data_IF_309258318598
#
_entry.id   IF_309258318598
#
_cell.length_a   1.000
_cell.length_b   1.000
_cell.length_c   1.000
_cell.angle_alpha   90.00
_cell.angle_beta   90.00
_cell.angle_gamma   90.00
#
_symmetry.space_group_name_H-M   'P 1'
#
loop_
_entity.id
_entity.type
_entity.pdbx_description
1 polymer ?
#
# COMPACT_ATOMS: atom_id res chain seq x y z
N UNK A 1 -28.54 -19.27 39.29
CA UNK A 1 -29.12 -17.91 38.60
C UNK A 1 -27.50 -17.72 37.95
N UNK A 2 -26.91 -17.51 36.47
CA UNK A 2 -27.59 -18.04 35.01
C UNK A 2 -26.77 -18.93 34.80
N UNK A 3 -27.53 -19.47 33.32
CA UNK A 3 -26.85 -21.02 32.63
C UNK A 3 -26.91 -20.79 31.65
N UNK A 4 -26.04 -21.15 30.82
CA UNK A 4 -26.09 -21.79 29.39
C UNK A 4 -26.72 -20.64 28.15
N UNK A 5 -25.80 -21.25 26.74
CA UNK A 5 -26.18 -21.54 25.86
C UNK A 5 -26.12 -20.45 24.86
N UNK A 6 -25.39 -21.15 23.36
CA UNK A 6 -25.08 -20.45 22.26
C UNK A 6 -24.09 -21.49 21.35
N UNK A 7 -23.56 -22.71 21.37
CA UNK A 7 -23.00 -23.38 20.14
C UNK A 7 -24.53 -23.79 19.70
N UNK A 8 -24.62 -23.78 18.15
CA UNK A 8 -25.45 -23.89 17.42
C UNK A 8 -24.64 -25.03 16.23
N UNK A 9 -25.08 -26.61 16.64
CA UNK A 9 -24.43 -27.43 15.59
C UNK A 9 -25.58 -27.49 14.34
N UNK A 10 -25.12 -27.59 13.45
CA UNK A 10 -26.09 -28.44 12.49
C UNK A 10 -24.87 -29.43 11.72
N UNK A 11 -25.76 -30.56 12.01
CA UNK A 11 -25.05 -31.76 11.32
C UNK A 11 -26.17 -32.22 10.28
N UNK A 12 -25.94 -32.17 9.06
CA UNK A 12 -27.00 -33.15 8.47
C UNK A 12 -25.40 -34.24 7.24
N UNK A 13 -25.56 -35.60 7.48
CA UNK A 13 -24.86 -36.46 6.77
C UNK A 13 -25.72 -36.57 5.38
N UNK A 14 -24.54 -37.35 4.36
CA UNK A 14 -25.36 -38.74 3.80
C UNK A 14 -23.83 -38.57 2.70
N UNK A 15 -22.86 -39.60 2.98
CA UNK A 15 -23.41 -40.74 2.56
C UNK A 15 -22.99 -40.65 0.75
N UNK A 16 -21.11 -41.36 0.89
CA UNK A 16 -20.71 -42.20 -0.56
C UNK A 16 -19.41 -42.46 0.30
N UNK A 17 -19.78 -43.43 0.71
CA UNK A 17 -18.90 -45.03 0.42
C UNK A 17 -17.01 -44.75 -0.04
N UNK A 18 -16.07 -45.22 0.50
CA UNK A 18 -14.52 -45.07 0.08
C UNK A 18 -14.96 -46.43 -0.22
N UNK A 19 -13.86 -46.75 -1.18
CA UNK A 19 -13.08 -48.30 -1.29
C UNK A 19 -11.78 -48.67 -0.85
N UNK A 20 -12.00 -49.35 -0.47
CA UNK A 20 -10.59 -50.43 0.63
C UNK A 20 -9.42 -49.51 -0.54
N UNK A 21 -8.55 -49.54 0.41
CA UNK A 21 -7.17 -49.33 -0.23
C UNK A 21 -6.16 -50.36 0.87
N UNK A 22 -5.45 -51.12 0.41
CA UNK A 22 -4.90 -52.00 0.82
C UNK A 22 -3.82 -51.90 1.66
N UNK A 23 -3.15 -52.71 2.66
CA UNK A 23 -2.28 -52.24 3.71
C UNK A 23 -1.20 -52.43 3.32
N UNK A 24 -0.21 -51.45 2.20
CA UNK A 24 0.92 -51.66 2.05
C UNK A 24 1.93 -51.50 3.83
N UNK A 25 2.82 -51.52 3.92
CA UNK A 25 3.48 -51.66 5.23
C UNK A 25 4.76 -50.96 4.79
N UNK A 26 5.07 -49.92 4.49
CA UNK A 26 6.10 -49.07 4.19
C UNK A 26 7.06 -48.94 5.41
N UNK A 27 8.01 -49.66 5.86
CA UNK A 27 9.19 -49.01 6.52
C UNK A 27 9.62 -47.88 6.68
N UNK A 28 9.03 -46.82 8.09
CA UNK A 28 10.14 -45.89 8.74
C UNK A 28 11.07 -45.92 8.39
N UNK A 29 11.98 -45.18 7.63
CA UNK A 29 13.10 -44.96 7.25
C UNK A 29 13.04 -43.68 8.08
N UNK A 30 13.55 -43.41 8.99
CA UNK A 30 14.52 -42.39 9.76
C UNK A 30 14.92 -41.05 8.92
N UNK A 31 14.04 -40.18 8.54
CA UNK A 31 14.41 -39.57 7.80
C UNK A 31 15.19 -37.72 8.35
N UNK A 32 16.32 -38.00 8.04
CA UNK A 32 17.70 -36.91 7.78
C UNK A 32 16.86 -35.35 8.18
N UNK A 33 16.99 -34.58 9.06
CA UNK A 33 16.10 -33.57 8.99
C UNK A 33 17.07 -32.45 8.53
N UNK A 34 16.77 -32.88 6.99
CA UNK A 34 16.98 -31.59 5.78
C UNK A 34 16.30 -30.69 6.27
N UNK A 35 16.31 -29.55 7.30
CA UNK A 35 15.92 -28.39 7.28
C UNK A 35 16.19 -27.44 6.30
N UNK A 36 15.11 -27.47 5.40
CA UNK A 36 14.80 -26.48 4.35
C UNK A 36 15.71 -25.00 4.21
N UNK A 37 16.25 -24.30 4.39
CA UNK A 37 16.63 -23.36 4.98
C UNK A 37 15.37 -22.64 3.61
N UNK A 38 15.11 -21.34 4.40
CA UNK A 38 13.25 -20.67 4.37
C UNK A 38 14.43 -19.45 3.75
N UNK A 39 14.41 -18.69 2.59
CA UNK A 39 14.73 -17.50 1.74
C UNK A 39 13.51 -16.26 2.22
N UNK A 40 13.98 -15.64 2.42
CA UNK A 40 13.45 -13.96 2.78
C UNK A 40 12.31 -13.63 1.98
N UNK A 41 12.24 -14.73 0.61
CA UNK A 41 10.85 -14.52 -0.56
C UNK A 41 9.91 -15.41 -0.34
N UNK A 42 10.53 -16.51 0.73
CA UNK A 42 9.47 -17.45 0.51
C UNK A 42 8.70 -17.15 2.03
N UNK A 43 9.36 -16.64 2.88
CA UNK A 43 9.11 -15.95 4.38
C UNK A 43 8.10 -15.06 4.22
N UNK A 44 8.51 -13.92 3.24
CA UNK A 44 7.26 -12.88 2.70
C UNK A 44 6.11 -13.44 2.39
N UNK A 45 6.38 -14.65 0.97
CA UNK A 45 5.13 -14.94 0.80
C UNK A 45 4.18 -15.31 1.32
N UNK A 46 4.74 -16.26 2.69
CA UNK A 46 4.06 -16.87 3.89
C UNK A 46 3.35 -15.67 4.58
N UNK A 47 3.93 -14.92 5.10
CA UNK A 47 3.53 -14.03 5.80
C UNK A 47 2.30 -12.95 5.00
N UNK A 48 2.57 -12.65 3.93
CA UNK A 48 1.46 -12.11 2.94
C UNK A 48 0.24 -12.74 2.91
N UNK A 49 0.27 -14.08 2.70
CA UNK A 49 -0.95 -15.25 2.54
C UNK A 49 -1.48 -15.06 3.78
N UNK A 50 -0.73 -15.28 5.03
CA UNK A 50 -1.01 -15.76 6.28
C UNK A 50 -1.84 -14.14 7.07
N UNK A 51 -1.54 -12.85 6.36
CA UNK A 51 -2.07 -11.20 7.16
C UNK A 51 -3.07 -11.38 5.75
N UNK A 52 -3.48 -11.91 4.63
CA UNK A 52 -4.44 -12.11 4.02
C UNK A 52 -5.75 -13.12 4.84
N UNK A 53 -5.43 -13.68 4.97
CA UNK A 53 -5.85 -14.85 5.41
C UNK A 53 -6.52 -14.28 6.80
N UNK A 54 -5.71 -13.58 7.66
CA UNK A 54 -6.19 -12.82 8.74
C UNK A 54 -7.50 -11.87 9.15
N UNK A 55 -6.92 -11.19 7.57
CA UNK A 55 -8.37 -10.02 7.25
C UNK A 55 -9.61 -10.85 6.85
N UNK A 56 -9.62 -12.00 6.25
CA UNK A 56 -10.89 -12.92 5.96
C UNK A 56 -11.47 -13.67 7.06
N UNK A 57 -10.68 -13.50 8.29
CA UNK A 57 -10.88 -14.75 9.34
C UNK A 57 -11.21 -16.22 8.96
N UNK A 58 -10.13 -16.24 8.18
CA UNK A 58 -9.57 -17.43 8.23
C UNK A 58 -8.13 -18.21 8.50
N UNK A 59 -7.72 -17.38 9.33
CA UNK A 59 -6.33 -17.55 10.16
C UNK A 59 -6.59 -18.90 10.53
N UNK A 60 -5.90 -19.69 10.73
CA UNK A 60 -5.88 -21.13 11.78
C UNK A 60 -4.29 -21.15 13.19
N UNK A 61 -4.67 -21.99 13.86
CA UNK A 61 -3.91 -22.09 14.63
C UNK A 61 -2.31 -22.61 14.15
N UNK A 62 -2.24 -23.45 12.77
CA UNK A 62 -1.07 -24.27 11.82
C UNK A 62 -0.30 -23.33 11.33
N UNK A 63 -1.32 -22.26 10.92
CA UNK A 63 -0.82 -21.11 10.09
C UNK A 63 0.12 -20.16 10.87
N UNK A 64 0.10 -20.08 12.01
CA UNK A 64 0.69 -19.07 13.13
C UNK A 64 2.04 -20.17 13.13
N UNK A 65 1.60 -21.57 13.50
CA UNK A 65 2.65 -22.28 14.34
C UNK A 65 3.75 -22.41 12.64
N UNK A 66 3.31 -22.47 11.16
CA UNK A 66 3.99 -22.25 9.76
C UNK A 66 5.05 -21.17 9.88
N UNK A 67 4.43 -19.70 10.12
CA UNK A 67 5.09 -18.40 10.25
C UNK A 67 6.66 -18.25 10.94
N UNK A 68 6.01 -18.96 12.60
CA UNK A 68 7.07 -19.05 13.92
C UNK A 68 8.23 -19.61 13.17
N UNK A 69 8.14 -21.12 12.98
CA UNK A 69 9.10 -21.84 12.22
C UNK A 69 9.95 -20.88 11.04
N UNK A 70 8.97 -20.03 10.46
CA UNK A 70 9.78 -19.76 9.00
C UNK A 70 10.82 -18.57 9.33
N UNK A 71 10.24 -17.70 10.66
CA UNK A 71 10.62 -16.43 11.38
C UNK A 71 12.07 -16.98 11.92
N UNK A 72 12.79 -18.06 12.70
CA UNK A 72 13.31 -18.09 13.35
C UNK A 72 14.67 -18.37 12.14
N UNK A 73 14.16 -18.66 11.10
CA UNK A 73 15.58 -18.52 9.73
C UNK A 73 15.77 -17.29 9.29
N UNK A 74 14.93 -16.67 9.71
CA UNK A 74 14.63 -15.34 8.56
C UNK A 74 15.66 -14.15 9.72
N UNK A 75 16.94 -13.42 9.11
CA UNK A 75 17.17 -12.62 9.85
C UNK A 75 17.27 -10.96 8.88
N UNK A 76 16.02 -10.12 9.27
CA UNK A 76 16.19 -8.66 8.43
C UNK A 76 17.33 -8.29 8.04
N UNK A 77 17.85 -8.09 6.99
CA UNK A 77 18.84 -7.18 6.44
C UNK A 77 18.81 -6.09 5.82
N UNK A 78 17.42 -6.04 5.16
CA UNK A 78 16.63 -4.62 4.55
C UNK A 78 15.53 -4.53 5.26
N UNK A 79 15.15 -2.96 5.21
CA UNK A 79 13.84 -2.16 5.32
C UNK A 79 13.02 -3.14 4.89
N UNK A 80 12.60 -3.88 3.86
CA UNK A 80 11.66 -4.70 3.14
C UNK A 80 11.50 -5.53 4.20
N UNK A 81 12.45 -6.70 4.23
CA UNK A 81 12.42 -7.84 5.48
C UNK A 81 12.17 -7.66 6.96
N UNK A 82 12.81 -6.26 7.49
CA UNK A 82 12.02 -5.80 8.77
C UNK A 82 10.38 -5.63 8.67
N UNK A 83 9.74 -4.96 7.67
CA UNK A 83 8.15 -5.03 7.50
C UNK A 83 7.22 -6.33 7.50
N UNK A 84 8.53 -7.59 6.90
CA UNK A 84 7.81 -8.77 6.79
C UNK A 84 7.66 -9.12 8.48
N UNK A 85 9.09 -9.23 8.95
CA UNK A 85 9.29 -8.94 10.46
C UNK A 85 8.01 -8.71 11.37
N UNK A 86 8.03 -7.23 10.90
CA UNK A 86 6.91 -6.55 11.69
C UNK A 86 5.51 -6.86 11.60
N UNK A 87 5.30 -7.30 10.35
CA UNK A 87 4.09 -7.95 9.80
C UNK A 87 4.16 -9.20 10.42
N UNK A 88 4.46 -10.04 10.77
CA UNK A 88 4.62 -11.31 11.86
C UNK A 88 4.39 -10.94 12.96
N UNK A 89 4.93 -10.13 13.73
CA UNK A 89 4.56 -9.62 15.27
C UNK A 89 3.32 -8.93 15.45
N UNK A 90 2.65 -7.82 14.25
CA UNK A 90 1.33 -7.44 14.29
C UNK A 90 0.26 -8.30 13.94
N UNK A 91 0.64 -9.67 13.57
CA UNK A 91 -0.59 -10.85 13.30
C UNK A 91 -0.62 -11.22 14.57
N UNK A 92 0.39 -11.71 15.70
CA UNK A 92 0.13 -12.25 16.77
C UNK A 92 -0.09 -11.14 17.68
N UNK A 93 -0.52 -10.29 17.61
CA UNK A 93 -1.70 -9.16 18.78
C UNK A 93 -2.59 -8.90 18.46
N UNK A 94 -3.74 -8.62 19.26
CA UNK A 94 -4.89 -8.38 19.30
C UNK A 94 -5.26 -7.40 18.43
N UNK A 95 -6.22 -7.88 17.27
CA UNK A 95 -6.52 -6.97 16.47
C UNK A 95 -7.35 -5.50 16.52
N UNK A 96 -6.97 -4.56 16.55
CA UNK A 96 -7.39 -3.07 16.70
C UNK A 96 -7.74 -2.26 15.70
N UNK A 97 -8.04 -0.79 15.21
CA UNK A 97 -8.46 -0.50 14.09
C UNK A 97 -6.50 0.25 13.81
N UNK A 98 -6.30 0.29 14.74
CA UNK A 98 -4.80 0.77 14.66
C UNK A 98 -3.59 -0.03 14.03
N UNK A 99 -3.63 -1.25 14.98
CA UNK A 99 -2.57 -2.42 14.58
C UNK A 99 -3.55 -2.98 12.82
N UNK A 100 -4.53 -3.53 12.67
CA UNK A 100 -4.84 -3.77 11.29
C UNK A 100 -4.17 -2.37 10.22
N UNK A 101 -4.48 -1.66 10.57
CA UNK A 101 -4.04 -0.52 9.30
C UNK A 101 -2.28 -0.35 9.40
N UNK A 102 -1.86 -0.53 10.63
CA UNK A 102 -0.41 -0.69 10.35
C UNK A 102 0.14 -1.87 9.70
N UNK A 103 -0.59 -3.56 9.97
CA UNK A 103 -0.66 -4.43 9.54
C UNK A 103 -0.79 -4.17 8.28
N UNK A 104 -1.47 -3.83 7.35
CA UNK A 104 -2.06 -3.51 5.84
C UNK A 104 -0.94 -2.64 5.45
N UNK A 105 -0.13 -2.33 6.27
CA UNK A 105 0.92 -0.87 5.41
C UNK A 105 2.48 -1.97 5.66
N UNK A 106 2.52 -2.42 6.88
CA UNK A 106 3.90 -3.23 6.85
C UNK A 106 3.59 -4.70 5.85
N UNK A 107 2.56 -5.20 5.70
CA UNK A 107 2.23 -6.04 4.47
C UNK A 107 2.63 -5.12 3.33
N UNK A 108 2.50 -4.04 2.80
CA UNK A 108 2.35 -3.62 1.46
C UNK A 108 3.99 -3.10 1.80
N UNK A 109 4.70 -3.31 2.70
CA UNK A 109 5.35 -2.77 2.80
C UNK A 109 6.42 -1.22 2.84
N UNK A 110 5.38 -0.69 3.47
CA UNK A 110 5.01 0.64 3.72
C UNK A 110 5.39 1.19 5.10
N UNK A 111 6.53 2.25 5.42
CA UNK A 111 6.75 2.97 6.47
C UNK A 111 5.90 4.16 6.50
N UNK A 112 4.76 4.51 7.17
CA UNK A 112 3.48 5.82 6.87
C UNK A 112 3.98 6.91 7.80
N UNK A 113 4.60 7.77 7.44
CA UNK A 113 5.06 8.98 8.07
C UNK A 113 4.49 9.87 8.63
N UNK A 114 3.12 9.92 8.16
CA UNK A 114 2.09 11.16 7.91
C UNK A 114 1.55 11.60 9.21
N UNK A 115 2.17 11.24 10.73
CA UNK A 115 1.20 11.39 11.56
C UNK A 115 -0.48 10.81 11.91
N UNK A 116 -0.90 9.89 11.85
CA UNK A 116 -1.50 8.79 12.04
C UNK A 116 -1.48 7.69 13.35
N UNK A 117 -2.37 7.19 13.77
CA UNK A 117 -2.17 5.87 14.66
C UNK A 117 -1.29 5.08 14.37
N UNK A 118 -0.75 4.90 13.19
CA UNK A 118 0.00 3.90 12.89
C UNK A 118 1.68 4.28 13.15
N UNK A 119 1.42 5.44 12.65
CA UNK A 119 3.01 5.70 13.74
C UNK A 119 3.41 5.70 15.33
N UNK A 120 2.57 5.64 15.87
CA UNK A 120 2.49 5.08 17.68
C UNK A 120 2.75 3.69 17.38
N UNK A 121 2.01 2.87 17.12
CA UNK A 121 2.64 1.55 16.56
C UNK A 121 3.31 1.21 15.79
N UNK A 122 3.96 1.40 15.18
CA UNK A 122 5.13 1.70 14.79
C UNK A 122 6.83 1.96 15.51
N UNK A 123 6.22 2.82 16.27
CA UNK A 123 7.31 3.27 16.84
C UNK A 123 7.22 2.32 18.60
N UNK A 124 6.16 2.43 19.00
CA UNK A 124 5.93 0.90 20.01
C UNK A 124 6.73 -0.21 19.95
N UNK A 125 6.58 -1.18 18.58
CA UNK A 125 7.02 -1.96 18.33
C UNK A 125 8.50 -1.73 17.90
N UNK A 126 9.02 -0.92 17.58
CA UNK A 126 10.63 -0.26 17.37
C UNK A 126 11.09 -0.66 18.59
N UNK A 127 10.48 -0.02 19.95
CA UNK A 127 11.12 -0.05 21.01
C UNK A 127 11.23 -1.22 21.59
N UNK A 128 10.41 -2.12 21.09
CA UNK A 128 10.60 -3.52 21.36
C UNK A 128 11.29 -4.48 21.16
N UNK A 129 11.61 -4.13 19.49
CA UNK A 129 12.71 -4.97 18.83
C UNK A 129 13.87 -4.56 18.40
N UNK A 130 14.22 -3.32 19.00
CA UNK A 130 15.71 -2.40 19.12
C UNK A 130 16.67 -2.20 17.53
N UNK A 131 15.70 -2.44 16.26
CA UNK A 131 16.32 -2.99 15.27
C UNK A 131 15.94 -1.23 13.96
N UNK A 132 15.07 -0.76 14.16
CA UNK A 132 14.79 0.33 13.29
C UNK A 132 14.91 1.98 14.31
N UNK A 133 15.92 2.05 13.07
CA UNK A 133 16.55 3.84 13.40
C UNK A 133 15.12 4.66 12.52
N UNK A 134 14.22 4.53 13.21
CA UNK A 134 13.20 5.05 13.21
C UNK A 134 12.98 6.73 12.49
N UNK A 135 14.00 7.34 13.68
CA UNK A 135 14.33 8.57 13.36
C UNK A 135 15.37 8.94 12.36
N UNK A 136 16.32 7.73 11.74
CA UNK A 136 16.94 8.18 10.73
C UNK A 136 16.18 7.96 9.55
N UNK A 137 14.64 7.55 9.83
CA UNK A 137 14.10 7.50 8.13
C UNK A 137 13.26 9.17 8.24
N UNK A 138 13.26 9.33 9.15
CA UNK A 138 12.31 11.25 8.85
C UNK A 138 13.14 11.88 8.08
N UNK A 139 14.52 11.84 8.34
CA UNK A 139 15.72 12.53 7.59
C UNK A 139 16.30 12.24 6.30
N UNK A 140 15.54 10.82 5.82
CA UNK A 140 15.67 10.20 4.60
C UNK A 140 14.36 10.90 3.50
N UNK A 141 13.50 12.19 3.96
CA UNK A 141 12.33 12.62 3.33
C UNK A 141 13.48 13.17 1.77
N UNK A 142 12.71 12.59 0.50
CA UNK A 142 13.17 13.53 -0.75
C UNK A 142 13.34 14.61 -0.50
N UNK A 143 14.03 15.65 -1.24
CA UNK A 143 14.74 16.68 -1.36
C UNK A 143 13.87 17.20 -2.77
N UNK A 144 12.75 17.95 -2.52
CA UNK A 144 11.97 18.54 -3.52
C UNK A 144 12.94 19.12 -4.59
N UNK A 145 13.25 18.65 -5.89
CA UNK A 145 14.11 19.31 -7.31
C UNK A 145 13.95 20.51 -6.80
N UNK A 146 15.26 21.45 -6.87
CA UNK A 146 15.21 23.24 -7.02
C UNK A 146 14.29 23.38 -7.95
N UNK A 147 13.03 24.23 -8.14
CA UNK A 147 12.49 24.78 -8.92
C UNK A 147 10.55 24.16 -8.83
N UNK A 148 10.66 23.69 -7.48
CA UNK A 148 9.26 23.41 -6.83
C UNK A 148 9.04 25.02 -5.85
N UNK A 149 8.91 25.91 -7.43
CA UNK A 149 9.42 27.74 -7.13
C UNK A 149 8.11 28.35 -5.89
N UNK A 150 8.56 29.61 -5.87
CA UNK A 150 7.37 30.34 -5.05
C UNK A 150 6.14 30.35 -6.33
N UNK A 151 6.23 30.51 -7.15
CA UNK A 151 5.47 29.98 -8.01
C UNK A 151 4.60 28.48 -7.87
N UNK A 152 5.33 27.38 -8.16
CA UNK A 152 4.39 26.29 -7.86
C UNK A 152 4.03 26.58 -6.61
N UNK A 153 4.39 27.14 -5.19
CA UNK A 153 3.63 26.98 -3.96
C UNK A 153 2.58 28.51 -4.29
N UNK A 154 2.48 28.93 -4.99
CA UNK A 154 1.42 29.86 -5.20
C UNK A 154 0.43 29.36 -6.18
N UNK A 155 1.04 28.99 -7.32
CA UNK A 155 -0.22 27.29 -8.36
C UNK A 155 -0.77 26.96 -6.98
N UNK A 156 -0.07 25.75 -6.08
CA UNK A 156 -0.93 25.07 -4.91
C UNK A 156 -1.67 26.19 -4.11
N UNK A 157 -1.41 27.09 -3.68
CA UNK A 157 -2.03 28.44 -2.94
C UNK A 157 -3.19 28.38 -3.95
N UNK A 158 -3.18 28.54 -4.74
CA UNK A 158 -3.99 29.34 -5.89
C UNK A 158 -5.23 27.82 -6.01
N UNK A 159 -4.60 26.93 -6.34
CA UNK A 159 -5.92 25.40 -6.86
C UNK A 159 -6.13 25.28 -5.46
N UNK A 160 -5.44 25.59 -3.78
CA UNK A 160 -6.62 25.32 -2.88
C UNK A 160 -7.78 26.04 -2.98
N UNK A 161 -7.09 27.79 -2.59
CA UNK A 161 -8.16 28.98 -2.56
C UNK A 161 -9.40 28.37 -3.59
N UNK A 162 -9.11 27.71 -4.88
CA UNK A 162 -10.09 27.64 -5.83
C UNK A 162 -10.57 26.04 -5.08
N UNK A 163 -10.28 25.48 -4.53
CA UNK A 163 -11.18 24.45 -4.05
C UNK A 163 -12.11 24.91 -2.79
N UNK A 164 -11.25 25.53 -2.38
CA UNK A 164 -12.19 26.37 -1.07
C UNK A 164 -13.56 27.04 -1.52
N UNK A 165 -13.77 27.77 -2.86
CA UNK A 165 -14.59 28.67 -3.14
C UNK A 165 -15.72 28.19 -3.48
N UNK A 166 -15.85 27.00 -4.11
CA UNK A 166 -17.19 25.89 -4.46
C UNK A 166 -17.09 24.35 -3.95
N UNK A 167 -18.28 24.08 -3.87
CA UNK A 167 -18.97 23.14 -3.95
C UNK A 167 -19.73 22.13 -4.96
N UNK A 168 -19.07 22.90 -5.88
CA UNK A 168 -19.67 22.11 -7.18
C UNK A 168 -18.21 22.79 -7.93
N UNK A 169 -17.10 22.13 -8.84
CA UNK A 169 -16.28 22.17 -9.21
C UNK A 169 -16.92 21.92 -10.58
N UNK A 170 -16.76 23.00 -11.89
CA UNK A 170 -17.08 22.79 -12.73
C UNK A 170 -15.94 22.62 -13.89
N UNK A 171 -16.33 21.80 -14.95
CA UNK A 171 -15.36 20.67 -15.50
C UNK A 171 -14.29 21.79 -16.01
N UNK A 172 -14.57 23.39 -16.31
CA UNK A 172 -13.89 24.35 -17.12
C UNK A 172 -12.65 24.98 -15.99
N UNK A 173 -12.81 24.71 -14.92
CA UNK A 173 -11.79 24.96 -13.68
C UNK A 173 -11.06 24.02 -13.69
N UNK A 174 -10.84 22.72 -13.71
CA UNK A 174 -10.23 21.82 -13.69
C UNK A 174 -9.17 21.62 -14.95
N UNK A 175 -9.59 22.40 -16.23
CA UNK A 175 -9.09 22.61 -17.41
C UNK A 175 -8.33 23.91 -17.14
N UNK A 176 -8.49 24.67 -16.43
CA UNK A 176 -7.44 25.63 -15.82
C UNK A 176 -5.90 24.92 -14.83
N UNK A 177 -6.74 24.44 -13.96
CA UNK A 177 -5.68 23.47 -13.15
C UNK A 177 -4.99 22.58 -14.23
N UNK A 178 -5.05 22.21 -14.91
CA UNK A 178 -4.20 21.57 -16.44
C UNK A 178 -3.46 22.30 -16.77
N UNK A 179 -4.09 23.25 -17.45
CA UNK A 179 -2.69 24.39 -17.71
C UNK A 179 -1.65 24.81 -16.74
N UNK A 180 -2.01 24.90 -15.91
CA UNK A 180 -0.72 25.23 -14.41
C UNK A 180 -0.17 24.46 -14.75
N UNK A 181 -0.06 23.12 -14.01
CA UNK A 181 0.18 21.71 -14.11
C UNK A 181 1.39 21.54 -14.79
N UNK A 182 0.51 21.91 -16.24
CA UNK A 182 1.72 22.17 -17.45
C UNK A 182 2.63 23.41 -17.74
N UNK A 183 2.07 23.86 -17.34
CA UNK A 183 3.21 25.04 -17.10
C UNK A 183 4.05 24.90 -16.37
N UNK A 184 3.91 24.49 -14.99
CA UNK A 184 5.03 23.90 -13.83
C UNK A 184 6.06 22.66 -14.48
N UNK A 185 5.05 21.54 -15.55
CA UNK A 185 6.12 20.46 -16.33
C UNK A 185 6.81 21.45 -17.16
N UNK A 186 6.62 22.05 -17.62
CA UNK A 186 7.09 23.11 -18.95
C UNK A 186 8.49 23.74 -18.50
N UNK A 187 8.07 23.94 -16.99
CA UNK A 187 9.51 24.86 -16.23
C UNK A 187 10.29 24.39 -15.99
N UNK A 188 10.32 22.74 -15.43
CA UNK A 188 11.25 21.83 -15.04
C UNK A 188 12.35 22.32 -15.89
N UNK A 189 13.59 22.20 -14.73
CA UNK A 189 14.81 22.56 -15.87
C UNK A 189 15.14 21.45 -16.73
N UNK A 190 15.35 21.55 -17.91
CA UNK A 190 15.65 20.79 -18.97
C UNK A 190 17.19 20.66 -18.59
N UNK A 191 16.74 19.42 -18.36
CA UNK A 191 18.51 18.48 -17.63
C UNK A 191 18.75 17.40 -18.95
N UNK A 192 17.80 17.21 -20.24
CA UNK A 192 17.98 15.82 -21.41
C UNK A 192 16.76 16.13 -22.25
N UNK A 193 16.01 16.48 -22.55
CA UNK A 193 15.31 17.16 -23.68
C UNK A 193 15.95 16.32 -25.00
N UNK A 194 15.99 15.39 -25.34
CA UNK A 194 15.89 14.30 -26.90
C UNK A 194 14.72 14.08 -27.09
N UNK A 195 13.27 14.79 -27.07
CA UNK A 195 11.84 14.34 -28.26
C UNK A 195 11.44 15.71 -28.01
N UNK A 196 10.88 16.11 -29.25
CA UNK A 196 10.31 17.43 -29.98
C UNK A 196 8.71 17.13 -29.91
N UNK A 197 8.46 17.05 -29.02
CA UNK A 197 6.58 16.59 -28.87
C UNK A 197 6.43 16.96 -27.31
N UNK A 198 5.93 17.94 -27.56
CA UNK A 198 4.98 18.34 -25.81
C UNK A 198 4.47 16.68 -25.06
N UNK A 199 5.31 16.59 -24.03
CA UNK A 199 4.47 15.37 -23.04
C UNK A 199 3.04 15.79 -23.02
N UNK A 200 2.13 14.63 -23.74
CA UNK A 200 0.88 15.25 -22.89
C UNK A 200 0.02 14.42 -22.05
N UNK A 201 0.27 15.01 -20.96
CA UNK A 201 -0.75 14.88 -19.63
C UNK A 201 -2.25 14.51 -19.73
N UNK A 202 -2.68 13.42 -19.33
CA UNK A 202 -3.78 12.77 -19.35
C UNK A 202 -4.52 12.84 -17.72
N UNK A 203 -5.37 13.52 -17.22
CA UNK A 203 -6.21 14.11 -15.68
C UNK A 203 -7.11 12.89 -16.15
N UNK A 204 -7.55 11.91 -15.59
CA UNK A 204 -8.88 11.46 -15.53
C UNK A 204 -9.95 11.59 -14.32
N UNK A 205 -10.41 12.89 -14.34
CA UNK A 205 -11.37 12.59 -13.42
C UNK A 205 -12.75 11.91 -13.13
N UNK A 206 -13.47 12.07 -12.41
CA UNK A 206 -14.86 10.54 -11.96
C UNK A 206 -14.18 9.67 -11.84
N UNK A 207 -14.89 8.27 -11.31
CA UNK A 207 -14.50 7.40 -10.54
C UNK A 207 -13.65 6.41 -11.10
N UNK A 208 -12.21 6.66 -11.15
CA UNK A 208 -11.56 6.09 -12.36
C UNK A 208 -10.72 4.84 -11.16
N UNK A 209 -10.35 3.86 -11.65
CA UNK A 209 -9.69 3.28 -10.71
C UNK A 209 -8.38 2.27 -11.66
N UNK A 210 -7.45 2.79 -10.66
CA UNK A 210 -5.99 2.54 -11.40
C UNK A 210 -5.47 0.88 -11.82
N UNK A 211 -5.18 0.72 -12.81
CA UNK A 211 -4.56 -0.09 -13.67
C UNK A 211 -3.53 -0.91 -12.20
N UNK A 212 -2.71 -0.33 -11.91
CA UNK A 212 -1.59 -0.84 -11.43
C UNK A 212 -2.36 -1.60 -10.01
N UNK A 213 -3.36 -0.97 -9.46
CA UNK A 213 -3.39 -1.72 -8.21
C UNK A 213 -4.81 -2.54 -8.90
N UNK A 214 -5.58 -2.93 -10.29
CA UNK A 214 -6.35 -3.56 -10.33
C UNK A 214 -5.17 -5.06 -10.96
N UNK A 215 -4.48 -4.93 -11.40
CA UNK A 215 -3.58 -6.00 -11.66
C UNK A 215 -2.79 -6.45 -10.62
N UNK A 216 -2.75 -5.96 -9.29
CA UNK A 216 -2.33 -6.64 -8.12
C UNK A 216 -3.01 -7.50 -7.56
N UNK A 217 -3.93 -6.61 -7.86
CA UNK A 217 -5.49 -7.34 -7.05
C UNK A 217 -5.71 -8.61 -7.51
N UNK A 218 -5.82 -8.67 -9.01
CA UNK A 218 -5.95 -9.66 -10.06
C UNK A 218 -4.82 -11.01 -9.46
N UNK A 219 -3.70 -10.66 -9.59
CA UNK A 219 -2.46 -11.44 -8.95
C UNK A 219 -2.99 -11.67 -7.48
N UNK A 220 -3.23 -11.32 -6.96
CA UNK A 220 -3.39 -11.80 -5.75
C UNK A 220 -4.78 -12.57 -5.28
N UNK A 221 -5.50 -12.58 -5.94
CA UNK A 221 -6.62 -13.45 -6.00
C UNK A 221 -6.73 -14.63 -6.89
N UNK A 222 -5.66 -14.69 -8.21
CA UNK A 222 -5.35 -15.84 -8.27
C UNK A 222 -4.02 -16.58 -7.50
N UNK A 223 -3.30 -16.03 -7.18
CA UNK A 223 -2.06 -16.52 -6.25
C UNK A 223 -2.66 -17.35 -4.58
N UNK A 224 -4.04 -15.90 -4.03
CA UNK A 224 -4.28 -17.24 -2.61
C UNK A 224 -5.69 -18.00 -2.65
N UNK A 225 -5.86 -18.20 -4.35
CA UNK A 225 -7.19 -18.90 -4.59
C UNK A 225 -8.58 -17.95 -3.63
N UNK A 226 -8.05 -16.65 -4.34
CA UNK A 226 -9.02 -16.08 -3.20
C UNK A 226 -10.66 -16.16 -4.55
N UNK A 227 -11.29 -16.74 -4.49
CA UNK A 227 -12.71 -16.77 -5.32
C UNK A 227 -13.85 -16.00 -5.00
N UNK A 228 -13.30 -15.25 -4.99
CA UNK A 228 -14.44 -13.98 -4.36
C UNK A 228 -15.08 -13.86 -5.54
N UNK A 229 -16.10 -14.17 -6.41
CA UNK A 229 -16.83 -14.72 -7.28
C UNK A 229 -18.25 -14.26 -6.97
N UNK A 230 -18.45 -14.16 -5.88
CA UNK A 230 -19.48 -13.69 -5.28
C UNK A 230 -20.20 -12.23 -5.22
N UNK A 231 -19.26 -11.26 -5.78
CA UNK A 231 -19.56 -9.86 -5.96
C UNK A 231 -19.35 -9.19 -7.41
N UNK A 232 -19.83 -9.10 -8.00
CA UNK A 232 -19.91 -8.62 -9.44
C UNK A 232 -19.18 -7.49 -9.21
N UNK A 233 -17.99 -6.96 -10.25
CA UNK A 233 -17.45 -5.71 -10.17
C UNK A 233 -16.11 -6.11 -9.00
N UNK A 234 -15.19 -6.25 -9.45
CA UNK A 234 -13.79 -5.81 -8.99
C UNK A 234 -13.62 -4.36 -9.42
N UNK A 235 -14.65 -3.55 -8.88
CA UNK A 235 -14.16 -1.98 -8.68
C UNK A 235 -12.65 -2.07 -8.25
N UNK A 236 -11.87 -1.33 -8.59
CA UNK A 236 -10.62 -1.30 -7.87
C UNK A 236 -10.47 0.33 -6.87
N UNK A 237 -10.05 0.49 -5.82
CA UNK A 237 -10.42 1.68 -5.22
C UNK A 237 -10.56 3.02 -6.27
N UNK A 238 -12.16 3.58 -6.52
CA UNK A 238 -12.51 5.10 -6.70
C UNK A 238 -11.15 6.06 -6.45
N UNK A 239 -10.68 6.73 -7.33
CA UNK A 239 -9.33 7.90 -7.55
C UNK A 239 -9.95 8.54 -7.87
N UNK A 240 -10.21 9.75 -7.64
CA UNK A 240 -11.10 11.18 -7.95
C UNK A 240 -10.09 11.87 -9.27
N UNK A 241 -8.80 11.53 -8.82
CA UNK A 241 -7.49 12.63 -10.18
C UNK A 241 -6.28 11.10 -10.36
N UNK A 242 -6.57 10.42 -11.19
CA UNK A 242 -5.57 9.77 -12.03
C UNK A 242 -4.45 10.50 -12.88
N UNK A 243 -3.19 10.76 -12.57
CA UNK A 243 -2.36 11.62 -13.18
C UNK A 243 -1.61 10.70 -14.59
N UNK A 244 -1.27 10.33 -15.62
CA UNK A 244 -1.01 9.86 -16.50
C UNK A 244 -0.93 10.14 -17.42
N UNK A 245 0.77 9.69 -18.79
CA UNK A 245 0.94 10.33 -19.48
C UNK A 245 1.50 8.94 -20.70
N UNK A 246 1.00 9.02 -21.55
CA UNK A 246 1.01 7.53 -22.58
C UNK A 246 0.49 6.18 -22.09
N UNK A 247 -0.43 6.61 -21.13
CA UNK A 247 -1.10 5.46 -20.47
C UNK A 247 -0.33 4.48 -19.55
N UNK A 248 0.81 5.53 -18.93
CA UNK A 248 1.61 5.27 -18.04
C UNK A 248 1.01 5.80 -16.42
N UNK A 249 0.41 5.82 -15.66
CA UNK A 249 0.10 5.87 -14.00
C UNK A 249 1.31 6.63 -13.71
N UNK A 250 1.35 8.33 -13.48
CA UNK A 250 2.01 8.58 -12.88
C UNK A 250 2.24 9.04 -10.65
N UNK A 251 0.75 8.99 -11.04
CA UNK A 251 -0.20 9.14 -9.57
C UNK A 251 -1.04 9.22 -8.97
N UNK A 252 -1.98 9.13 -7.89
CA UNK A 252 -3.37 9.43 -7.56
C UNK A 252 -3.21 10.33 -6.82
N UNK A 253 -4.09 11.02 -6.63
CA UNK A 253 -4.93 12.07 -5.93
C UNK A 253 -6.57 12.22 -5.09
N UNK A 254 -6.77 12.19 -4.27
CA UNK A 254 -8.11 12.20 -3.62
C UNK A 254 -8.90 13.56 -3.08
N UNK A 255 -10.09 13.69 -3.18
CA UNK A 255 -10.37 14.70 -2.82
C UNK A 255 -12.01 14.48 -1.66
N UNK A 256 -11.56 14.55 -0.52
CA UNK A 256 -12.53 13.78 0.71
C UNK A 256 -13.47 14.82 0.97
N UNK A 257 -14.84 14.53 0.25
CA UNK A 257 -16.14 15.58 0.83
C UNK A 257 -16.15 16.36 2.34
N UNK A 258 -16.79 17.38 1.98
CA UNK A 258 -16.63 17.48 3.84
C UNK A 258 -17.60 17.18 4.60
N UNK A 259 -18.26 16.18 4.52
CA UNK A 259 -18.76 15.50 5.25
C UNK A 259 -17.94 13.81 5.96
N UNK A 260 -16.70 13.81 5.02
CA UNK A 260 -15.83 12.87 5.20
C UNK A 260 -15.31 12.99 7.00
N UNK A 261 -15.35 11.87 7.72
CA UNK A 261 -15.32 11.97 9.39
C UNK A 261 -13.74 11.63 9.03
N UNK A 262 -13.26 11.88 10.25
CA UNK A 262 -11.47 12.34 9.95
C UNK A 262 -10.98 10.83 10.06
N UNK A 263 -11.87 10.27 10.71
CA UNK A 263 -11.15 8.26 10.50
C UNK A 263 -11.60 7.91 9.34
N UNK A 264 -12.26 8.26 8.04
CA UNK A 264 -12.81 7.90 7.02
C UNK A 264 -11.49 8.33 6.35
N UNK A 265 -10.86 10.01 6.71
CA UNK A 265 -10.02 10.39 5.89
C UNK A 265 -8.73 9.51 6.33
N UNK A 266 -8.41 9.15 7.22
CA UNK A 266 -7.01 8.60 7.49
C UNK A 266 -7.29 7.11 7.27
N UNK A 267 -7.60 6.61 7.04
CA UNK A 267 -8.25 4.94 6.35
C UNK A 267 -7.88 5.33 4.78
N UNK A 268 -8.63 6.64 4.28
CA UNK A 268 -8.18 6.97 2.50
C UNK A 268 -6.76 6.75 2.89
N UNK A 269 -6.21 8.09 3.05
CA UNK A 269 -4.74 8.01 2.85
C UNK A 269 -3.83 6.93 3.01
N UNK A 270 -4.51 5.79 4.20
CA UNK A 270 -3.39 4.60 4.01
C UNK A 270 -4.05 3.93 2.30
N UNK A 271 -4.89 4.13 2.05
CA UNK A 271 -5.42 3.34 1.05
C UNK A 271 -4.33 3.97 -0.03
N UNK A 272 -4.72 5.17 -0.42
CA UNK A 272 -3.72 6.27 -1.44
C UNK A 272 -2.33 5.77 -0.85
N UNK A 273 -1.68 5.97 0.19
CA UNK A 273 0.03 5.39 0.18
C UNK A 273 0.38 4.11 -0.68
N UNK A 274 -1.06 3.33 -0.53
CA UNK A 274 -0.55 1.62 -1.40
C UNK A 274 -1.13 2.27 -2.44
N UNK A 275 -1.68 2.79 -2.79
CA UNK A 275 -2.35 2.52 -4.36
C UNK A 275 -0.85 3.63 -5.17
N UNK A 276 -0.33 4.66 -4.85
CA UNK A 276 0.87 5.15 -4.75
C UNK A 276 1.90 4.37 -4.81
N UNK A 277 1.97 3.49 -4.32
CA UNK A 277 3.33 2.47 -3.99
C UNK A 277 3.09 1.95 -4.87
N UNK A 278 1.78 0.68 -5.74
CA UNK A 278 1.38 0.36 -6.62
C UNK A 278 2.39 0.84 -8.00
N UNK A 279 1.46 2.14 -7.81
CA UNK A 279 2.11 3.04 -8.99
C UNK A 279 3.81 2.94 -9.21
N UNK A 280 4.63 3.78 -8.33
CA UNK A 280 5.99 3.63 -8.30
C UNK A 280 6.43 2.08 -8.95
N UNK A 281 5.85 1.42 -8.19
CA UNK A 281 6.51 0.04 -8.73
C UNK A 281 6.58 -0.43 -9.88
N UNK A 282 5.51 -0.09 -10.40
CA UNK A 282 5.11 0.29 -12.14
C UNK A 282 6.26 0.76 -12.57
N UNK A 283 6.65 2.37 -12.16
CA UNK A 283 7.39 3.05 -12.96
C UNK A 283 8.65 2.69 -12.89
N UNK A 284 9.42 2.05 -11.53
CA UNK A 284 10.40 1.40 -11.37
C UNK A 284 11.00 0.04 -12.31
N UNK A 285 10.04 -0.53 -12.99
CA UNK A 285 9.66 -1.38 -13.99
C UNK A 285 10.50 -0.88 -14.90
N UNK A 286 10.40 0.05 -15.56
CA UNK A 286 10.38 0.61 -16.91
C UNK A 286 12.28 0.83 -17.09
N UNK A 287 12.52 1.00 -18.30
CA UNK A 287 13.95 1.22 -18.41
C UNK A 287 14.54 2.58 -18.06
N UNK A 288 14.99 2.59 -16.83
CA UNK A 288 15.84 3.99 -16.63
C UNK A 288 17.18 3.52 -15.65
N UNK A 289 18.31 4.50 -15.46
CA UNK A 289 19.31 4.21 -14.81
C UNK A 289 18.95 4.13 -13.16
N UNK A 290 20.13 3.58 -12.88
CA UNK A 290 20.27 3.07 -11.15
C UNK A 290 19.92 4.73 -10.44
N UNK A 291 20.51 5.79 -10.84
CA UNK A 291 20.76 6.91 -10.65
C UNK A 291 19.20 7.71 -10.49
N UNK A 292 18.76 7.66 -11.69
CA UNK A 292 17.27 8.01 -12.02
C UNK A 292 16.32 7.41 -11.23
N UNK A 293 16.46 5.72 -10.83
CA UNK A 293 15.74 4.88 -10.09
C UNK A 293 15.78 5.09 -8.58
N UNK A 294 16.46 5.50 -8.25
CA UNK A 294 17.09 6.13 -6.74
C UNK A 294 16.67 7.46 -6.58
N UNK A 295 16.64 8.48 -6.96
CA UNK A 295 15.57 9.20 -7.31
C UNK A 295 14.40 9.40 -7.42
N UNK A 296 13.50 8.70 -7.86
CA UNK A 296 12.20 8.28 -8.26
C UNK A 296 10.85 7.81 -6.67
N UNK A 297 9.91 9.09 -6.88
CA UNK A 297 9.13 8.90 -5.95
C UNK A 297 7.88 9.06 -6.85
N UNK A 298 6.67 9.12 -5.78
CA UNK A 298 5.85 9.29 -6.21
C UNK A 298 5.13 10.25 -5.37
N UNK A 299 4.47 11.58 -5.95
CA UNK A 299 3.77 12.40 -5.20
C UNK A 299 2.07 12.41 -4.96
N UNK A 300 1.42 12.49 -4.21
CA UNK A 300 0.04 12.41 -3.72
C UNK A 300 -0.58 13.37 -3.30
N UNK A 301 -1.19 14.00 -3.46
CA UNK A 301 -2.49 15.45 -2.99
C UNK A 301 -3.42 14.71 -2.43
N UNK A 302 -3.85 14.59 -0.67
CA UNK A 302 -5.18 14.38 -0.41
C UNK A 302 -5.60 15.26 -0.04
N UNK A 303 -7.00 15.93 -0.39
CA UNK A 303 -7.47 17.01 0.11
C UNK A 303 -8.94 16.56 1.01
N UNK A 304 -8.35 17.39 1.87
CA UNK A 304 -9.88 17.21 3.20
C UNK A 304 -10.49 18.57 3.32
N UNK A 305 -11.42 18.82 2.91
CA UNK A 305 -12.36 20.12 2.63
C UNK A 305 -11.31 21.03 1.82
N UNK A 306 -10.95 21.68 2.46
CA UNK A 306 -9.90 23.44 2.69
C UNK A 306 -8.21 22.64 1.99
N UNK A 307 -7.62 21.53 3.03
CA UNK A 307 -6.45 21.50 3.30
C UNK A 307 -6.23 20.44 2.38
N UNK A 308 -5.24 20.20 1.60
CA UNK A 308 -4.24 19.34 0.87
C UNK A 308 -2.97 18.71 1.60
N UNK A 309 -3.32 17.63 2.01
CA UNK A 309 -1.84 16.89 2.28
C UNK A 309 -0.96 16.22 1.34
N UNK A 310 0.19 17.10 1.28
CA UNK A 310 1.18 16.52 0.03
C UNK A 310 1.55 15.48 0.77
N UNK A 311 2.16 14.06 0.20
CA UNK A 311 2.54 12.88 0.39
C UNK A 311 3.35 12.49 -0.60
N UNK A 312 5.03 11.99 -0.24
CA UNK A 312 5.60 11.62 -1.61
C UNK A 312 5.92 9.80 -0.81
N UNK A 313 5.35 9.14 -2.07
CA UNK A 313 6.21 7.66 -1.47
C UNK A 313 6.99 7.34 -2.80
N UNK A 314 7.94 6.80 -1.55
CA UNK A 314 9.48 6.69 -2.00
C UNK A 314 9.87 5.34 -1.94
N UNK A 315 10.33 4.63 -2.87
CA UNK A 315 11.30 2.79 -2.30
C UNK A 315 13.01 3.41 -2.05
N UNK A 316 13.09 2.32 -0.91
CA UNK A 316 14.55 2.43 -0.15
C UNK A 316 14.31 1.22 0.43
N UNK A 317 15.62 0.28 0.19
CA UNK A 317 15.82 -0.85 0.64
C UNK A 317 14.88 -2.25 0.82
N UNK A 318 14.49 -2.16 -0.29
CA UNK A 318 13.29 -3.31 -0.44
C UNK A 318 11.91 -2.56 -0.02
N UNK A 319 12.01 -2.01 0.96
CA UNK A 319 10.82 -1.31 1.73
C UNK A 319 10.20 0.09 1.07
N UNK A 320 9.09 0.81 1.46
CA UNK A 320 8.69 2.35 0.96
C UNK A 320 8.16 3.18 1.56
N UNK A 321 8.84 4.08 1.83
CA UNK A 321 8.56 5.31 2.37
C UNK A 321 7.09 6.25 2.44
N UNK A 322 5.93 6.52 3.05
CA UNK A 322 5.20 7.67 2.55
C UNK A 322 5.79 8.75 3.76
N UNK A 323 5.98 9.85 3.41
CA UNK A 323 6.59 11.24 3.83
C UNK A 323 5.55 12.07 3.62
N UNK A 324 5.26 12.79 4.60
CA UNK A 324 4.28 14.19 4.96
C UNK A 324 5.08 15.22 4.20
N UNK A 325 5.11 16.02 3.04
CA UNK A 325 5.63 16.99 1.82
C UNK A 325 5.29 18.20 2.95
N UNK A 326 4.20 18.18 2.99
CA UNK A 326 3.55 19.68 3.59
C UNK A 326 1.58 19.81 3.72
N UNK A 327 1.03 20.80 4.03
CA UNK A 327 0.03 21.25 3.80
C UNK A 327 0.26 22.45 2.78
N UNK A 328 -1.26 22.01 1.95
CA UNK A 328 -1.99 22.94 1.54
C UNK A 328 -3.14 23.51 1.63
N UNK A 329 -3.28 25.17 2.16
CA UNK A 329 -3.94 25.46 2.56
C UNK A 329 -4.78 26.47 2.17
#
# INVERSE_FOLDING_TARGET
MAQMMGLKKSLNNEDSRLPDEEDDDETLQEGGDNTTMITSDKFRSLIFEKGYKLFKEQLDLYAILEINTAKQNAQPSTLGEFLDHFSHYLIDLKQTTPIEKTLKLSLSRIIYLVGDDSVEVFQTANKHQGNIQYEGLSLKKPSLPPGMTTDMSLAYDEIVKYALLDQEVNDNKMMEMLDILNIVIASLPDRNRVTSSPVKLEMKDGETCSKATKEVRKHNACTYNDNDNDKKVIVGPRIDLLLSTMGVELGSSEWKKYSTSSGLGKQQRVKDARTNKTILRTLEKMSMDDDERDGLFVLEMDWIRQSGYMIAVKHVDGGYYAYHMGVVL
#
